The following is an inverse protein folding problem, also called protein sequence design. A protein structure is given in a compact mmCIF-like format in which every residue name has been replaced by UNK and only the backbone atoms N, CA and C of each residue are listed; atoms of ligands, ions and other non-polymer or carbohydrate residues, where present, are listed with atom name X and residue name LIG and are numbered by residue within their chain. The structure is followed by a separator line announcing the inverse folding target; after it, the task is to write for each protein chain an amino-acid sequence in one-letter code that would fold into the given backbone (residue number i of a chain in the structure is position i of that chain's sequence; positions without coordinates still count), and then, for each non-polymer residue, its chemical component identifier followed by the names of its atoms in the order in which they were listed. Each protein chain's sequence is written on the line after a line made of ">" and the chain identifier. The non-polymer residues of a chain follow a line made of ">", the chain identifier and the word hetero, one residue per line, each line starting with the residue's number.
data_IF_146435428148
#
_entry.id   IF_146435428148
#
_cell.length_a   1.000
_cell.length_b   1.000
_cell.length_c   1.000
_cell.angle_alpha   90.00
_cell.angle_beta   90.00
_cell.angle_gamma   90.00
#
_symmetry.space_group_name_H-M   'P 1'
#
loop_
_entity.id
_entity.type
_entity.pdbx_description
1 polymer ?
#
# COMPACT_ATOMS: atom_id res chain seq x y z
N UNK A 1 37.09 33.41 34.59
CA UNK A 1 36.31 33.06 33.21
C UNK A 1 36.25 31.53 33.30
N UNK A 2 37.62 30.89 33.95
CA UNK A 2 37.62 29.67 34.38
C UNK A 2 36.72 29.20 34.88
N UNK A 3 36.86 29.71 36.19
CA UNK A 3 35.85 29.59 36.94
C UNK A 3 34.50 29.32 36.56
N UNK A 4 34.01 30.05 35.53
CA UNK A 4 32.60 29.58 35.56
C UNK A 4 32.27 28.63 34.06
N UNK A 5 33.35 28.53 33.47
CA UNK A 5 33.03 26.92 32.65
C UNK A 5 33.36 26.15 33.49
N UNK A 6 34.28 26.02 34.40
CA UNK A 6 34.30 24.39 35.00
C UNK A 6 33.28 24.33 36.30
N UNK A 7 32.53 25.36 36.90
CA UNK A 7 31.57 25.30 38.06
C UNK A 7 30.67 24.48 37.60
N UNK A 8 30.15 23.95 38.49
CA UNK A 8 28.68 23.20 38.00
C UNK A 8 29.01 22.28 36.69
N UNK A 9 30.57 21.99 36.53
CA UNK A 9 30.73 20.98 34.95
C UNK A 9 30.29 19.69 35.17
N UNK A 10 29.92 18.97 36.51
CA UNK A 10 28.85 17.74 36.20
C UNK A 10 27.65 18.06 35.81
N UNK A 11 26.67 18.84 36.36
CA UNK A 11 25.59 19.58 36.13
C UNK A 11 25.48 19.64 34.54
N UNK A 12 26.89 20.62 33.90
CA UNK A 12 26.61 20.82 32.62
C UNK A 12 26.99 19.64 31.17
N UNK A 13 27.77 18.65 31.93
CA UNK A 13 27.84 17.30 31.02
C UNK A 13 26.73 16.69 31.38
N UNK A 14 25.73 16.62 32.33
CA UNK A 14 24.07 16.10 32.72
C UNK A 14 23.39 16.19 31.93
N UNK A 15 23.82 18.01 31.63
CA UNK A 15 22.59 18.32 30.66
C UNK A 15 22.91 17.91 29.37
N UNK A 16 24.40 18.05 29.11
CA UNK A 16 24.41 17.93 27.70
C UNK A 16 24.30 16.18 26.84
N UNK A 17 24.53 15.43 28.41
CA UNK A 17 23.93 14.09 27.78
C UNK A 17 22.85 13.92 28.01
N UNK A 18 21.67 14.32 28.73
CA UNK A 18 20.62 13.87 29.18
C UNK A 18 19.69 14.46 27.67
N UNK A 19 20.30 16.11 27.04
CA UNK A 19 19.41 16.59 25.84
C UNK A 19 20.08 15.41 24.74
N UNK A 20 21.33 15.07 24.74
CA UNK A 20 21.62 13.84 24.16
C UNK A 20 20.73 12.79 23.49
N UNK A 21 20.30 12.22 24.89
CA UNK A 21 19.29 10.89 25.02
C UNK A 21 18.28 11.41 24.64
N UNK A 22 17.52 12.84 24.88
CA UNK A 22 16.22 13.00 24.50
C UNK A 22 16.15 13.38 23.45
N UNK A 23 17.18 13.59 22.78
CA UNK A 23 17.03 13.78 20.95
C UNK A 23 17.17 12.60 20.39
N UNK A 24 17.92 11.74 20.99
CA UNK A 24 18.36 9.94 20.15
C UNK A 24 17.06 9.16 20.46
N UNK A 25 15.97 9.55 21.80
CA UNK A 25 14.92 8.79 21.85
C UNK A 25 13.43 9.19 20.85
N UNK A 26 13.85 11.08 20.72
CA UNK A 26 12.42 11.53 19.90
C UNK A 26 12.94 11.03 18.06
N UNK A 27 14.43 10.87 17.78
CA UNK A 27 14.72 10.65 16.56
C UNK A 27 14.27 8.73 16.48
N UNK A 28 14.26 8.15 17.43
CA UNK A 28 14.10 6.68 17.06
C UNK A 28 12.35 6.82 17.10
N UNK A 29 11.51 7.62 17.90
CA UNK A 29 10.18 7.46 17.93
C UNK A 29 9.77 8.10 17.23
N UNK A 30 9.93 9.11 16.45
CA UNK A 30 9.71 10.52 15.46
C UNK A 30 10.07 9.09 13.94
N UNK A 31 9.75 8.44 13.59
CA UNK A 31 9.30 8.10 11.86
C UNK A 31 8.19 8.49 11.00
N UNK A 32 9.22 9.89 10.23
CA UNK A 32 7.95 10.47 9.25
C UNK A 32 7.49 9.00 8.35
N UNK A 33 6.20 9.80 8.32
CA UNK A 33 5.42 9.38 7.23
C UNK A 33 6.07 9.44 5.87
N UNK A 34 5.75 8.55 4.70
CA UNK A 34 6.31 8.93 3.39
C UNK A 34 5.24 8.00 2.49
N UNK A 35 5.52 8.37 1.14
CA UNK A 35 4.87 8.04 0.22
C UNK A 35 5.33 7.45 -0.66
N UNK A 36 5.11 6.42 -1.68
CA UNK A 36 5.86 5.66 -2.18
C UNK A 36 4.82 5.07 -3.63
N UNK A 37 4.83 5.51 -4.59
CA UNK A 37 3.76 5.21 -5.62
C UNK A 37 4.28 3.75 -6.60
N UNK A 38 4.23 2.75 -6.67
CA UNK A 38 4.03 1.91 -7.56
C UNK A 38 3.08 1.75 -8.95
N UNK A 39 4.02 2.02 -10.33
CA UNK A 39 3.52 1.79 -11.70
C UNK A 39 2.68 0.72 -12.04
N UNK A 40 2.10 0.45 -12.87
CA UNK A 40 1.51 -0.99 -13.37
C UNK A 40 1.19 -2.28 -12.46
N UNK A 41 0.77 -2.03 -11.44
CA UNK A 41 0.34 -3.34 -10.47
C UNK A 41 -1.16 -3.83 -11.12
N UNK A 42 -0.66 -5.14 -11.60
CA UNK A 42 -1.64 -5.88 -11.76
C UNK A 42 -2.55 -6.33 -11.10
N UNK A 43 -3.97 -5.95 -11.53
CA UNK A 43 -4.89 -6.43 -10.82
C UNK A 43 -5.35 -7.87 -11.41
N UNK A 44 -4.78 -8.99 -9.75
CA UNK A 44 -5.68 -10.06 -10.21
C UNK A 44 -6.72 -10.25 -10.14
N UNK A 45 -7.76 -11.25 -11.11
CA UNK A 45 -8.55 -11.73 -10.81
C UNK A 45 -8.90 -12.78 -10.09
N UNK A 46 -9.53 -12.95 -8.85
CA UNK A 46 -10.25 -14.30 -8.76
C UNK A 46 -11.69 -14.89 -8.31
N UNK A 47 -11.42 -16.26 -8.36
CA UNK A 47 -12.91 -16.88 -8.51
C UNK A 47 -13.56 -16.68 -10.27
N UNK A 48 -12.61 -16.57 -11.01
CA UNK A 48 -12.81 -16.52 -12.17
C UNK A 48 -13.51 -17.69 -13.06
N UNK A 49 -13.69 -18.55 -12.39
CA UNK A 49 -14.25 -19.74 -12.80
C UNK A 49 -15.78 -20.05 -12.63
N UNK A 50 -16.28 -18.72 -11.69
CA UNK A 50 -17.54 -18.94 -11.65
C UNK A 50 -18.76 -18.39 -13.03
N UNK A 51 -17.61 -17.51 -14.05
CA UNK A 51 -18.40 -17.12 -15.19
C UNK A 51 -17.94 -18.23 -16.15
N UNK A 52 -17.34 -19.08 -16.08
CA UNK A 52 -16.75 -19.92 -16.76
C UNK A 52 -18.49 -21.05 -16.79
N UNK A 53 -18.42 -21.00 -15.14
CA UNK A 53 -19.30 -22.30 -14.90
C UNK A 53 -20.76 -21.94 -15.45
N UNK A 54 -20.87 -20.43 -15.83
CA UNK A 54 -22.39 -19.59 -16.27
C UNK A 54 -22.08 -19.51 -17.99
N UNK A 55 -21.29 -19.90 -18.38
CA UNK A 55 -21.13 -20.26 -19.79
C UNK A 55 -20.59 -18.39 -20.38
N UNK A 56 -19.72 -18.05 -19.50
CA UNK A 56 -19.74 -16.57 -20.04
C UNK A 56 -18.29 -16.20 -19.80
N UNK A 57 -18.02 -14.92 -21.06
CA UNK A 57 -16.61 -14.50 -21.10
C UNK A 57 -16.48 -13.53 -20.87
N UNK A 58 -15.33 -13.17 -20.44
CA UNK A 58 -14.92 -11.78 -19.72
C UNK A 58 -13.94 -10.95 -20.67
N UNK A 59 -13.77 -9.73 -20.81
CA UNK A 59 -12.75 -9.22 -21.31
C UNK A 59 -12.86 -7.74 -20.02
N UNK A 60 -11.12 -7.19 -20.38
CA UNK A 60 -10.78 -6.58 -19.37
C UNK A 60 -10.64 -5.24 -20.04
N UNK A 61 -11.50 -4.01 -20.09
CA UNK A 61 -11.72 -2.69 -20.54
C UNK A 61 -10.51 -1.72 -20.32
N UNK A 62 -10.09 -1.01 -21.25
CA UNK A 62 -9.38 0.36 -21.28
C UNK A 62 -8.01 -0.50 -19.77
N UNK A 63 -7.86 -1.69 -20.29
CA UNK A 63 -6.54 -1.59 -19.46
C UNK A 63 -6.66 -1.25 -17.64
N UNK A 64 -7.92 -1.23 -17.62
CA UNK A 64 -9.08 -1.40 -15.46
C UNK A 64 -7.80 -2.36 -14.77
N UNK A 65 -7.55 -3.15 -15.42
CA UNK A 65 -6.62 -4.35 -14.32
C UNK A 65 -5.22 -3.96 -14.48
N UNK A 66 -4.57 -2.86 -14.93
CA UNK A 66 -3.01 -2.47 -14.32
C UNK A 66 -3.63 -1.02 -13.83
N UNK A 67 -3.45 -0.89 -12.40
CA UNK A 67 -3.21 0.08 -11.26
C UNK A 67 -2.34 0.72 -10.89
N UNK A 68 -2.36 2.07 -10.43
CA UNK A 68 -1.36 2.93 -9.93
C UNK A 68 -1.76 2.49 -8.71
N UNK A 69 -0.54 2.11 -7.44
CA UNK A 69 -0.76 2.02 -5.91
C UNK A 69 0.14 3.01 -5.22
N UNK A 70 -0.30 3.41 -4.34
CA UNK A 70 0.52 4.72 -3.89
C UNK A 70 0.08 3.62 -2.12
N UNK A 71 0.98 3.77 -1.83
CA UNK A 71 1.48 3.18 -0.22
C UNK A 71 1.89 4.62 0.96
N UNK A 72 1.36 5.00 2.04
CA UNK A 72 1.55 6.15 2.89
C UNK A 72 1.69 5.36 3.88
N UNK A 73 3.12 5.25 4.60
CA UNK A 73 3.50 4.86 6.55
C UNK A 73 4.68 5.46 6.45
N UNK A 74 5.07 4.76 7.64
CA UNK A 74 6.13 4.97 8.24
C UNK A 74 7.67 5.04 7.47
N UNK A 75 8.38 6.00 7.26
CA UNK A 75 9.27 5.85 6.42
C UNK A 75 10.31 4.23 6.46
N UNK A 76 10.48 4.09 7.41
CA UNK A 76 11.19 2.79 7.63
C UNK A 76 10.48 1.74 7.31
N UNK A 77 9.27 1.58 6.99
CA UNK A 77 8.79 0.35 6.99
C UNK A 77 8.51 0.65 4.96
N UNK A 78 8.04 1.69 4.35
CA UNK A 78 7.55 1.94 3.03
C UNK A 78 8.82 1.81 2.17
N UNK A 79 10.19 2.22 3.10
CA UNK A 79 11.56 2.67 1.96
C UNK A 79 12.23 1.23 1.99
N UNK A 80 12.11 0.38 3.35
CA UNK A 80 13.15 -0.28 3.58
C UNK A 80 12.22 -1.71 3.17
N UNK A 81 11.21 -1.99 3.35
CA UNK A 81 10.18 -3.14 4.14
C UNK A 81 9.98 -3.46 2.36
N UNK A 82 8.87 -2.13 2.31
CA UNK A 82 7.88 -2.74 0.99
C UNK A 82 8.85 -2.80 -0.42
N UNK A 83 8.59 -3.91 -0.76
CA UNK A 83 8.85 -4.08 -2.39
C UNK A 83 7.34 -4.33 -3.12
N UNK A 84 7.44 -3.72 -4.71
CA UNK A 84 6.37 -3.70 -5.36
C UNK A 84 5.93 -5.42 -5.05
N UNK A 85 6.71 -6.55 -5.15
CA UNK A 85 5.71 -7.99 -4.81
C UNK A 85 4.81 -8.10 -3.61
N UNK A 86 5.15 -6.97 -2.64
CA UNK A 86 4.38 -7.08 -1.64
C UNK A 86 3.00 -6.61 -1.72
N UNK A 87 2.96 -5.84 -2.89
CA UNK A 87 1.13 -5.44 -2.96
C UNK A 87 0.44 -5.90 -4.02
N UNK A 88 -0.61 -6.36 -3.81
CA UNK A 88 -1.62 -7.10 -3.96
C UNK A 88 -2.73 -6.22 -4.26
N UNK A 89 -2.99 -6.68 -5.31
CA UNK A 89 -4.37 -5.73 -5.88
C UNK A 89 -5.38 -6.73 -6.48
N UNK A 90 -6.37 -7.06 -5.84
CA UNK A 90 -7.53 -8.22 -6.19
C UNK A 90 -8.52 -7.80 -6.22
N UNK A 91 -9.36 -8.22 -7.66
CA UNK A 91 -10.50 -8.25 -7.95
C UNK A 91 -11.40 -9.72 -8.20
N UNK A 92 -12.87 -9.89 -6.85
CA UNK A 92 -13.29 -11.29 -6.90
C UNK A 92 -14.85 -10.93 -7.67
N UNK A 93 -14.64 -11.90 -8.92
CA UNK A 93 -15.42 -12.50 -9.86
C UNK A 93 -17.09 -12.26 -9.26
N UNK A 94 -17.03 -13.27 -8.05
CA UNK A 94 -18.03 -12.79 -7.34
C UNK A 94 -19.00 -12.09 -7.02
N UNK A 95 -17.96 -10.76 -6.72
CA UNK A 95 -19.00 -9.75 -6.56
C UNK A 95 -18.72 -8.45 -7.71
N UNK A 96 -18.98 -9.27 -9.11
CA UNK A 96 -19.56 -8.41 -10.20
C UNK A 96 -20.86 -7.76 -10.17
N UNK A 97 -20.97 -6.97 -10.42
CA UNK A 97 -22.20 -5.71 -10.08
C UNK A 97 -22.82 -5.51 -11.59
N UNK A 98 -23.98 -5.34 -11.18
CA UNK A 98 -24.97 -5.30 -12.97
C UNK A 98 -24.19 -4.30 -14.03
N UNK A 99 -23.26 -3.22 -13.21
CA UNK A 99 -22.67 -2.63 -14.89
C UNK A 99 -21.80 -3.32 -14.91
N UNK A 100 -20.72 -4.35 -14.59
CA UNK A 100 -20.23 -5.03 -14.82
C UNK A 100 -18.76 -4.82 -14.59
N UNK A 101 -19.02 -4.25 -13.16
CA UNK A 101 -17.38 -3.98 -12.86
C UNK A 101 -17.74 -4.41 -11.04
N UNK A 102 -15.86 -4.17 -10.91
CA UNK A 102 -15.50 -5.47 -9.48
C UNK A 102 -14.83 -4.45 -8.93
N UNK A 103 -14.73 -4.21 -7.83
CA UNK A 103 -14.35 -3.19 -6.71
C UNK A 103 -12.82 -4.05 -6.35
N UNK A 104 -11.86 -3.92 -6.44
CA UNK A 104 -10.31 -3.57 -6.23
C UNK A 104 -10.08 -3.24 -4.70
N UNK A 105 -9.74 -4.94 -4.21
CA UNK A 105 -9.06 -4.88 -2.65
C UNK A 105 -7.66 -4.89 -2.80
N UNK A 106 -7.05 -3.57 -2.09
CA UNK A 106 -5.64 -3.42 -1.78
C UNK A 106 -4.95 -4.12 -0.57
N UNK A 107 -3.47 -4.38 -0.72
CA UNK A 107 -3.01 -4.87 0.56
C UNK A 107 -2.20 -5.16 0.57
N UNK A 108 -0.99 -5.01 1.18
CA UNK A 108 0.58 -5.70 1.51
C UNK A 108 0.56 -7.02 2.40
N UNK A 109 0.78 -8.32 1.37
CA UNK A 109 1.45 -9.42 2.13
C UNK A 109 2.57 -9.52 3.44
N UNK A 110 3.42 -8.87 2.94
CA UNK A 110 4.35 -8.90 4.29
C UNK A 110 4.29 -7.77 5.71
N UNK A 111 3.50 -6.87 5.38
CA UNK A 111 3.16 -5.65 6.00
C UNK A 111 1.88 -5.37 6.67
N UNK A 112 2.32 -5.23 8.11
CA UNK A 112 0.83 -4.63 8.37
C UNK A 112 -0.09 -4.08 7.96
N UNK A 113 -0.96 -4.20 7.59
CA UNK A 113 -2.05 -3.37 6.63
C UNK A 113 -2.73 -2.03 7.64
N UNK A 114 -2.04 -2.38 9.47
CA UNK A 114 -2.22 -0.52 9.87
C UNK A 114 -1.24 -0.19 10.01
N UNK A 115 -0.03 -0.60 9.54
CA UNK A 115 1.06 0.17 9.59
C UNK A 115 0.84 1.53 7.96
N UNK A 116 0.39 0.97 7.47
CA UNK A 116 0.64 1.68 5.95
C UNK A 116 -1.57 1.64 5.40
N UNK A 117 -0.84 3.19 4.81
CA UNK A 117 -2.59 3.36 4.01
C UNK A 117 -1.89 3.13 2.72
N UNK A 118 -2.96 2.15 1.74
CA UNK A 118 -2.65 1.97 0.80
C UNK A 118 -4.16 2.69 -0.26
N UNK A 119 -3.27 3.24 -1.30
CA UNK A 119 -4.52 3.67 -2.32
C UNK A 119 -4.45 3.27 -3.87
N UNK A 120 -5.07 2.92 -4.65
CA UNK A 120 -5.00 3.09 -5.70
C UNK A 120 -6.04 4.22 -6.37
N UNK A 121 -5.12 4.51 -7.77
CA UNK A 121 -6.24 5.23 -8.82
C UNK A 121 -7.27 5.11 -9.74
N UNK A 122 -7.81 3.37 -9.40
CA UNK A 122 -8.61 3.19 -9.74
C UNK A 122 -9.27 2.23 -8.56
N UNK A 123 -10.83 2.33 -8.48
CA UNK A 123 -11.31 1.46 -7.10
C UNK A 123 -12.25 0.06 -7.79
N UNK A 124 -12.33 0.21 -9.28
CA UNK A 124 -12.93 -0.93 -9.48
C UNK A 124 -11.98 -1.18 -10.97
N UNK A 125 -12.71 -2.71 -11.65
CA UNK A 125 -12.20 -2.68 -12.91
C UNK A 125 -13.07 -2.95 -13.41
N UNK A 126 -13.19 -2.42 -14.63
CA UNK A 126 -14.25 -2.65 -15.55
C UNK A 126 -14.13 -3.52 -16.58
N UNK A 127 -14.93 -4.31 -16.71
CA UNK A 127 -15.09 -5.87 -17.55
C UNK A 127 -16.18 -5.65 -18.44
N UNK A 128 -15.95 -5.79 -19.83
CA UNK A 128 -17.00 -6.53 -20.76
C UNK A 128 -17.15 -7.83 -21.05
N UNK A 129 -18.43 -8.26 -20.00
CA UNK A 129 -18.99 -9.81 -19.92
C UNK A 129 -19.69 -10.19 -21.13
N UNK A 130 -19.63 -11.41 -22.06
CA UNK A 130 -20.29 -11.88 -22.55
C UNK A 130 -20.68 -13.16 -22.50
N UNK A 131 -22.26 -13.56 -22.87
CA UNK A 131 -22.60 -15.17 -22.83
C UNK A 131 -21.90 -16.06 -24.12
N UNK A 132 -21.64 -16.90 -23.88
CA UNK A 132 -20.52 -17.97 -24.63
C UNK A 132 -20.80 -18.58 -25.70
N UNK A 133 -22.64 -18.42 -25.73
CA UNK A 133 -23.55 -18.85 -26.89
C UNK A 133 -23.37 -17.54 -27.90
N UNK A 134 -22.90 -16.12 -27.19
CA UNK A 134 -23.63 -15.34 -28.27
C UNK A 134 -22.27 -15.47 -29.32
N UNK A 135 -21.39 -15.60 -29.24
CA UNK A 135 -19.93 -15.80 -29.65
C UNK A 135 -19.75 -17.01 -30.77
N UNK A 136 -20.69 -17.57 -30.37
CA UNK A 136 -21.08 -18.60 -31.89
C UNK A 136 -21.31 -18.66 -32.72
N UNK A 137 -21.91 -17.57 -32.60
CA UNK A 137 -22.59 -16.80 -33.87
C UNK A 137 -22.03 -15.95 -34.90
#
# INVERSE_FOLDING_TARGET
>A
MKKLLTRNLGLKLASLVLAFVLWFLVAQIYDPKDTVTFNNIQVRLINTDLLEQEGKVYEVLDNSNLVRVTVTGPQSIVKSELRRNDIVAEADMSKLTDINTIAITYYCENISNDSVEIRGNHDSVRLNVEDLSLIHI
#
